data_IF_250752109325
#
_entry.id   IF_250752109325
#
_cell.length_a   1.000
_cell.length_b   1.000
_cell.length_c   1.000
_cell.angle_alpha   90.00
_cell.angle_beta   90.00
_cell.angle_gamma   90.00
#
_symmetry.space_group_name_H-M   'P 1'
#
loop_
_entity.id
_entity.type
_entity.pdbx_description
1 polymer ?
#
# COMPACT_ATOMS: atom_id res chain seq x y z
N UNK A 1 5.31 28.60 -23.88
CA UNK A 1 3.90 28.26 -24.54
C UNK A 1 3.34 29.04 -23.09
N UNK A 2 1.60 29.37 -23.99
CA UNK A 2 0.71 30.50 -23.14
C UNK A 2 0.49 29.22 -22.52
N UNK A 3 0.22 29.25 -21.12
CA UNK A 3 -0.16 28.47 -20.12
C UNK A 3 -1.85 28.44 -20.49
N UNK A 4 -2.65 27.35 -21.26
CA UNK A 4 -4.18 27.56 -21.22
C UNK A 4 -4.53 26.70 -20.06
N UNK A 5 -5.02 27.76 -19.20
CA UNK A 5 -5.88 27.56 -17.97
C UNK A 5 -6.89 26.54 -18.01
N UNK A 6 -7.51 26.47 -18.88
CA UNK A 6 -8.63 25.10 -19.73
C UNK A 6 -7.90 23.94 -19.75
N UNK A 7 -6.63 23.70 -20.23
CA UNK A 7 -6.33 22.62 -19.89
C UNK A 7 -5.66 22.23 -18.31
N UNK A 8 -5.08 23.72 -17.94
CA UNK A 8 -4.67 22.89 -16.16
C UNK A 8 -5.51 22.64 -15.44
N UNK A 9 -7.06 23.60 -15.09
CA UNK A 9 -8.14 23.03 -14.61
C UNK A 9 -8.77 21.61 -14.86
N UNK A 10 -8.82 21.43 -16.62
CA UNK A 10 -8.84 20.26 -16.61
C UNK A 10 -8.01 18.73 -15.99
N UNK A 11 -6.80 18.53 -16.32
CA UNK A 11 -5.90 17.79 -15.60
C UNK A 11 -6.28 17.85 -14.38
N UNK A 12 -6.53 18.83 -13.83
CA UNK A 12 -6.27 19.44 -11.88
C UNK A 12 -7.50 18.69 -11.88
N UNK A 13 -8.79 18.55 -12.69
CA UNK A 13 -10.29 17.87 -12.01
C UNK A 13 -9.92 16.40 -12.19
N UNK A 14 -9.32 15.83 -13.43
CA UNK A 14 -8.87 14.07 -13.91
C UNK A 14 -8.10 13.97 -12.62
N UNK A 15 -7.26 14.39 -11.77
CA UNK A 15 -6.26 14.46 -10.62
C UNK A 15 -7.04 13.85 -9.11
N UNK A 16 -7.77 15.20 -9.05
CA UNK A 16 -8.62 15.26 -8.11
C UNK A 16 -9.77 14.19 -7.93
N UNK A 17 -10.24 13.74 -9.37
CA UNK A 17 -11.40 12.37 -9.12
C UNK A 17 -10.78 11.40 -9.27
N UNK A 18 -9.57 10.96 -9.54
CA UNK A 18 -8.60 9.87 -9.69
C UNK A 18 -8.33 9.32 -8.43
N UNK A 19 -7.34 10.59 -7.62
CA UNK A 19 -7.24 10.48 -6.13
C UNK A 19 -8.53 10.33 -5.41
N UNK A 20 -9.42 11.29 -5.37
CA UNK A 20 -10.65 10.64 -4.47
C UNK A 20 -11.30 9.41 -4.74
N UNK A 21 -11.29 8.66 -5.66
CA UNK A 21 -11.61 7.33 -6.23
C UNK A 21 -10.15 6.04 -5.63
N UNK A 22 -9.30 6.43 -5.81
CA UNK A 22 -8.34 5.29 -4.98
C UNK A 22 -8.24 6.29 -3.02
N UNK A 23 -8.06 6.81 -2.94
CA UNK A 23 -8.10 7.05 -1.39
C UNK A 23 -9.26 6.90 -0.86
N UNK A 24 -10.48 7.13 -1.44
CA UNK A 24 -11.89 7.18 -0.70
C UNK A 24 -12.23 5.87 -1.09
N UNK A 25 -12.70 5.78 -2.29
CA UNK A 25 -13.91 4.75 -2.70
C UNK A 25 -12.76 3.24 -2.17
N UNK A 26 -11.93 3.74 -3.16
CA UNK A 26 -11.16 2.20 -2.98
C UNK A 26 -10.54 2.01 -1.06
N UNK A 27 -9.26 2.70 -1.09
CA UNK A 27 -8.95 2.71 0.21
C UNK A 27 -9.74 2.44 1.68
N UNK A 28 -10.05 4.07 1.32
CA UNK A 28 -10.92 3.99 2.77
C UNK A 28 -12.12 3.08 3.09
N UNK A 29 -12.46 2.61 2.15
CA UNK A 29 -13.74 2.02 2.46
C UNK A 29 -13.06 0.40 2.86
N UNK A 30 -12.20 0.26 2.65
CA UNK A 30 -11.94 -1.25 3.43
C UNK A 30 -10.83 -1.10 4.10
N UNK A 31 -10.11 -0.08 4.96
CA UNK A 31 -9.62 -0.11 5.86
C UNK A 31 -9.37 0.80 6.82
N UNK A 32 -10.51 1.81 6.34
CA UNK A 32 -11.28 3.17 7.74
C UNK A 32 -9.78 4.33 7.98
N UNK A 33 -8.39 4.01 7.66
CA UNK A 33 -7.48 4.52 7.83
C UNK A 33 -7.79 6.44 7.31
N UNK A 34 -8.28 7.29 8.58
CA UNK A 34 -8.65 8.47 7.65
C UNK A 34 -6.84 9.35 7.67
N UNK A 35 -6.08 8.96 8.44
CA UNK A 35 -5.04 9.54 8.26
C UNK A 35 -4.06 9.34 6.94
N UNK A 36 -3.80 8.29 6.39
CA UNK A 36 -3.58 7.55 5.34
C UNK A 36 -4.26 8.30 4.34
N UNK A 37 -5.97 8.72 4.45
CA UNK A 37 -6.42 9.16 3.17
C UNK A 37 -5.94 10.42 2.89
N UNK A 38 -5.62 10.86 4.13
CA UNK A 38 -5.07 12.49 3.92
C UNK A 38 -4.02 13.03 3.55
N UNK A 39 -2.37 11.74 3.75
CA UNK A 39 -1.53 11.46 3.50
C UNK A 39 -1.39 11.51 1.95
N UNK A 40 -2.24 10.44 1.02
CA UNK A 40 -2.21 10.42 -0.03
C UNK A 40 -2.76 11.30 -0.71
N UNK A 41 -3.85 12.20 -0.30
CA UNK A 41 -4.52 13.57 -0.99
C UNK A 41 -3.37 14.13 -1.06
N UNK A 42 -2.61 14.86 -0.40
CA UNK A 42 -1.44 15.56 0.25
C UNK A 42 -0.45 15.09 -0.55
N UNK A 43 0.05 13.99 -0.89
CA UNK A 43 1.42 14.04 -1.28
C UNK A 43 0.75 13.69 -3.16
N UNK A 44 -0.41 13.59 -3.72
CA UNK A 44 -0.91 13.17 -5.06
C UNK A 44 -0.82 15.22 -5.38
N UNK A 45 -1.28 16.22 -4.68
CA UNK A 45 -1.58 17.02 -4.63
C UNK A 45 -0.22 18.26 -4.91
N UNK A 46 0.82 17.67 -4.03
CA UNK A 46 2.02 18.63 -3.94
C UNK A 46 2.58 18.32 -4.95
N UNK A 47 2.95 16.45 -5.43
CA UNK A 47 3.40 16.21 -7.00
C UNK A 47 2.69 16.38 -7.83
N UNK A 48 1.66 16.69 -8.02
CA UNK A 48 0.96 17.14 -9.35
C UNK A 48 1.13 18.43 -9.45
N UNK A 49 1.11 19.40 -8.61
CA UNK A 49 1.94 20.78 -8.39
C UNK A 49 3.07 21.04 -8.92
N UNK A 50 4.25 20.25 -8.28
CA UNK A 50 5.19 20.35 -8.83
C UNK A 50 5.63 19.93 -10.37
N UNK A 51 4.74 18.87 -10.74
CA UNK A 51 4.98 18.51 -12.16
C UNK A 51 3.92 18.95 -13.02
N UNK A 52 3.25 19.83 -13.50
CA UNK A 52 2.53 21.08 -13.89
C UNK A 52 3.71 21.86 -13.80
N UNK A 53 4.14 22.64 -12.91
CA UNK A 53 5.14 23.53 -12.66
C UNK A 53 6.10 23.53 -13.52
N UNK A 54 6.97 22.44 -13.44
CA UNK A 54 8.01 22.03 -14.00
C UNK A 54 7.88 21.58 -15.71
N UNK A 55 6.97 21.01 -16.37
CA UNK A 55 5.89 21.12 -17.50
C UNK A 55 6.04 22.69 -18.48
N UNK A 56 5.50 23.74 -17.32
CA UNK A 56 5.79 25.01 -17.58
C UNK A 56 6.86 25.72 -17.75
N UNK A 57 8.07 25.64 -17.11
CA UNK A 57 9.55 25.70 -17.14
C UNK A 57 9.58 24.57 -17.83
N UNK A 58 11.06 24.78 -18.33
CA UNK A 58 11.90 24.62 -19.50
C UNK A 58 12.78 22.95 -18.03
N UNK A 59 12.72 22.02 -18.89
CA UNK A 59 12.36 20.96 -17.64
C UNK A 59 14.10 21.07 -17.44
N UNK A 60 14.46 21.35 -16.07
CA UNK A 60 15.77 21.08 -15.38
C UNK A 60 16.07 19.86 -14.88
N UNK A 61 16.54 19.52 -15.12
CA UNK A 61 17.68 18.18 -14.48
C UNK A 61 17.96 18.18 -12.70
N UNK A 62 18.03 19.34 -12.00
CA UNK A 62 18.43 19.88 -11.41
C UNK A 62 16.61 19.56 -10.49
N UNK A 63 15.63 19.96 -10.79
CA UNK A 63 14.23 20.02 -10.43
C UNK A 63 14.01 18.18 -10.10
N UNK A 64 14.30 17.53 -11.43
CA UNK A 64 14.04 16.27 -11.11
C UNK A 64 14.90 15.13 -10.21
N UNK A 65 15.70 15.98 -10.16
CA UNK A 65 17.04 15.65 -8.86
C UNK A 65 16.50 15.53 -7.27
N UNK A 66 15.69 17.31 -7.50
CA UNK A 66 15.14 17.79 -5.94
C UNK A 66 13.77 16.71 -6.17
N UNK A 67 12.78 16.73 -6.51
CA UNK A 67 11.51 15.71 -6.94
C UNK A 67 12.27 14.28 -6.11
N UNK A 68 13.30 13.76 -6.85
CA UNK A 68 13.85 12.37 -6.77
C UNK A 68 14.35 11.89 -4.66
N UNK A 69 15.11 13.34 -4.65
CA UNK A 69 15.38 13.81 -3.22
C UNK A 69 14.45 13.77 -2.32
N UNK A 70 12.79 14.52 -2.72
CA UNK A 70 11.72 14.67 -1.57
C UNK A 70 11.26 12.78 -1.87
N UNK A 71 11.15 12.04 -2.44
CA UNK A 71 10.50 11.03 -2.44
C UNK A 71 11.30 10.19 -1.36
N UNK A 72 12.61 10.44 -2.22
CA UNK A 72 13.53 9.53 -1.07
C UNK A 72 13.65 9.71 0.36
N UNK A 73 13.42 11.08 0.97
CA UNK A 73 13.53 11.89 2.24
C UNK A 73 11.74 10.96 2.94
N UNK A 74 10.72 10.97 2.27
CA UNK A 74 9.40 10.23 2.71
C UNK A 74 9.51 9.13 2.96
N UNK A 75 10.03 7.81 1.92
CA UNK A 75 10.61 6.76 2.48
C UNK A 75 11.42 6.45 3.53
N UNK A 76 12.61 6.97 3.85
CA UNK A 76 13.55 7.25 4.87
C UNK A 76 12.29 7.50 6.69
N UNK A 77 11.20 7.45 6.56
CA UNK A 77 10.82 8.26 7.94
C UNK A 77 10.55 6.73 8.61
N UNK A 78 11.23 6.49 9.30
CA UNK A 78 11.13 5.14 10.39
C UNK A 78 10.03 4.65 11.20
N UNK A 79 8.60 4.94 10.13
CA UNK A 79 7.43 4.93 10.74
C UNK A 79 7.21 3.33 9.86
N UNK A 80 6.74 2.53 10.69
CA UNK A 80 6.24 0.99 10.39
C UNK A 80 5.01 1.35 9.73
N UNK A 81 5.05 1.57 8.27
CA UNK A 81 4.08 1.41 7.50
C UNK A 81 3.63 0.05 7.08
N UNK A 82 2.46 -0.24 6.97
CA UNK A 82 2.06 -1.50 6.26
C UNK A 82 2.60 -1.62 4.80
N UNK A 83 2.84 -2.73 4.42
CA UNK A 83 3.51 -2.73 3.01
C UNK A 83 2.39 -2.61 1.83
N UNK A 84 0.88 -2.86 2.45
CA UNK A 84 0.07 -2.49 1.68
C UNK A 84 -0.31 -1.25 1.52
N UNK A 85 -0.09 -0.31 2.36
CA UNK A 85 -0.33 1.29 2.56
C UNK A 85 0.62 2.20 1.40
N UNK A 86 2.11 1.42 1.67
CA UNK A 86 2.88 1.60 0.68
C UNK A 86 2.78 1.82 -0.78
N UNK A 87 2.30 0.40 -1.14
CA UNK A 87 1.49 0.12 -2.43
C UNK A 87 0.32 1.35 -2.75
N UNK A 88 -0.37 1.86 -1.50
CA UNK A 88 -1.43 2.75 -1.86
C UNK A 88 -0.80 4.09 -2.09
N UNK A 89 0.03 4.51 -1.34
CA UNK A 89 0.80 5.68 -1.48
C UNK A 89 1.10 6.17 -3.07
N UNK A 90 2.28 4.83 -3.25
CA UNK A 90 3.19 4.70 -4.27
C UNK A 90 1.92 4.94 -5.83
N UNK A 91 0.26 4.47 -5.27
CA UNK A 91 -0.26 4.83 -6.28
C UNK A 91 -0.67 6.51 -6.49
N UNK A 92 -0.98 6.92 -5.26
CA UNK A 92 -1.02 8.20 -5.42
C UNK A 92 -0.59 9.16 -5.87
N UNK A 93 1.04 8.76 -5.56
CA UNK A 93 2.19 9.58 -6.05
C UNK A 93 2.14 9.54 -7.51
N UNK A 94 2.19 8.43 -7.77
CA UNK A 94 1.81 8.05 -9.49
C UNK A 94 0.66 8.69 -10.31
N UNK A 95 -0.31 8.60 -9.64
CA UNK A 95 -1.40 9.59 -10.30
C UNK A 95 -1.18 11.11 -10.22
N UNK A 96 -0.78 11.45 -9.42
CA UNK A 96 -0.38 13.34 -9.31
C UNK A 96 1.29 13.18 -10.41
N UNK A 97 1.83 12.54 -10.55
CA UNK A 97 2.98 12.32 -11.33
C UNK A 97 2.30 12.32 -13.04
N UNK A 98 1.77 11.50 -13.24
CA UNK A 98 0.94 11.09 -14.73
C UNK A 98 0.04 12.32 -15.16
N UNK A 99 -1.19 12.53 -13.70
CA UNK A 99 -2.30 13.70 -14.53
C UNK A 99 -1.25 15.46 -14.71
N UNK A 100 -0.19 15.64 -13.79
CA UNK A 100 0.59 17.14 -13.61
C UNK A 100 1.66 16.73 -15.20
N UNK A 101 2.37 15.66 -15.80
CA UNK A 101 2.75 16.23 -17.38
C UNK A 101 1.51 16.44 -18.56
N UNK A 102 0.33 16.67 -18.16
CA UNK A 102 0.11 17.35 -19.20
C UNK A 102 0.02 17.31 -20.39
N UNK A 103 -0.50 15.65 -20.55
CA UNK A 103 -0.43 14.61 -22.00
C UNK A 103 -1.85 15.88 -22.89
N UNK A 104 -1.11 15.56 -24.03
CA UNK A 104 -2.02 15.68 -25.19
C UNK A 104 -2.98 14.67 -25.61
N UNK A 105 -2.19 13.52 -25.30
CA UNK A 105 -3.26 12.22 -25.58
C UNK A 105 -4.17 11.39 -24.51
N UNK A 106 -5.72 12.23 -24.26
CA UNK A 106 -6.07 12.13 -23.13
C UNK A 106 -6.63 10.31 -23.50
N UNK A 107 -6.44 9.76 -24.11
CA UNK A 107 -6.81 8.46 -24.39
C UNK A 107 -6.23 7.89 -23.51
N UNK A 108 -4.44 8.07 -24.02
CA UNK A 108 -3.13 7.56 -22.90
C UNK A 108 -3.60 8.22 -21.54
N UNK A 109 -4.06 8.80 -21.35
CA UNK A 109 -3.89 9.33 -19.89
C UNK A 109 -5.42 8.79 -19.15
N UNK A 110 -6.06 8.52 -19.81
CA UNK A 110 -7.49 7.64 -19.07
C UNK A 110 -6.98 6.11 -18.79
N UNK A 111 -6.13 6.12 -20.12
CA UNK A 111 -5.46 4.51 -19.47
C UNK A 111 -4.89 3.93 -18.53
N UNK A 112 -3.64 5.59 -18.72
CA UNK A 112 -2.49 5.44 -17.11
C UNK A 112 -3.84 5.41 -15.62
N UNK A 113 -4.68 5.93 -15.68
CA UNK A 113 -5.35 6.07 -14.84
C UNK A 113 -5.92 5.09 -14.35
N UNK A 114 -6.53 4.72 -15.44
CA UNK A 114 -7.28 2.98 -15.27
C UNK A 114 -6.14 2.24 -14.30
N UNK A 115 -5.30 2.22 -15.33
CA UNK A 115 -4.56 0.63 -14.51
C UNK A 115 -4.03 1.01 -13.19
N UNK A 116 -3.73 2.42 -12.86
CA UNK A 116 -3.24 2.87 -11.58
C UNK A 116 -4.54 2.69 -10.94
N UNK A 117 -5.66 2.64 -10.94
CA UNK A 117 -7.03 2.37 -10.34
C UNK A 117 -7.43 1.06 -10.42
N UNK A 118 -7.32 0.08 -11.13
CA UNK A 118 -7.87 -1.11 -11.02
C UNK A 118 -6.64 -1.92 -10.15
N UNK A 119 -5.58 -1.88 -10.75
CA UNK A 119 -4.16 -2.59 -9.82
C UNK A 119 -4.65 -2.67 -8.82
N UNK A 120 -5.09 -1.84 -7.69
CA UNK A 120 -4.93 -1.63 -6.44
C UNK A 120 -6.57 -2.11 -5.78
N UNK A 121 -7.52 -1.77 -6.97
CA UNK A 121 -8.91 -2.70 -6.47
C UNK A 121 -8.47 -3.72 -6.67
N UNK A 122 -7.74 -4.48 -7.74
CA UNK A 122 -8.00 -6.19 -8.44
C UNK A 122 -7.18 -6.90 -7.22
N UNK A 123 -6.06 -6.38 -6.66
CA UNK A 123 -4.77 -7.06 -6.00
C UNK A 123 -5.39 -6.75 -4.30
N UNK A 124 -5.63 -6.28 -4.31
CA UNK A 124 -6.56 -5.75 -2.93
C UNK A 124 -7.94 -6.61 -2.54
N UNK A 125 -8.73 -6.50 -3.83
CA UNK A 125 -9.71 -7.68 -3.70
C UNK A 125 -9.77 -8.65 -2.79
N UNK A 126 -10.73 -9.14 -1.82
CA UNK A 126 -11.07 -10.00 -0.74
C UNK A 126 -11.33 -11.45 -1.91
N UNK A 127 -11.96 -11.04 -2.99
CA UNK A 127 -12.17 -12.19 -4.10
C UNK A 127 -10.19 -12.77 -4.69
N UNK A 128 -9.56 -12.17 -4.40
CA UNK A 128 -8.06 -12.84 -4.83
C UNK A 128 -7.32 -12.49 -3.70
N UNK A 129 -7.11 -12.12 -2.60
CA UNK A 129 -6.57 -12.65 -1.77
C UNK A 129 -7.72 -12.31 -0.27
N UNK A 130 -7.54 -13.76 0.48
CA UNK A 130 -8.73 -14.03 1.60
C UNK A 130 -7.80 -13.23 2.45
N UNK A 131 -8.69 -12.44 3.10
CA UNK A 131 -8.24 -12.01 4.72
C UNK A 131 -7.59 -12.72 5.99
N UNK A 132 -6.22 -13.11 6.14
CA UNK A 132 -5.93 -13.71 7.29
C UNK A 132 -5.56 -12.46 8.64
N UNK A 133 -5.99 -13.32 9.96
CA UNK A 133 -5.34 -12.58 10.72
C UNK A 133 -4.19 -12.90 11.47
N UNK A 134 -3.22 -12.00 11.12
CA UNK A 134 -1.83 -12.42 12.21
C UNK A 134 -1.92 -12.70 13.63
N UNK A 135 -1.52 -13.35 14.51
CA UNK A 135 -1.42 -14.08 15.48
C UNK A 135 -0.40 -14.15 15.81
N UNK A 136 0.55 -13.76 16.96
CA UNK A 136 1.27 -14.28 17.10
C UNK A 136 0.92 -15.05 18.24
N UNK A 137 1.13 -16.24 18.80
CA UNK A 137 1.23 -17.67 19.56
C UNK A 137 2.11 -17.64 20.35
N UNK A 138 2.12 -18.17 21.22
CA UNK A 138 3.09 -18.68 22.71
C UNK A 138 2.31 -20.02 23.44
N UNK A 139 3.25 -21.10 22.34
CA UNK A 139 3.06 -22.19 23.10
C UNK A 139 3.91 -22.97 24.08
N UNK A 140 3.44 -23.42 25.30
CA UNK A 140 4.07 -23.94 26.45
C UNK A 140 3.99 -25.47 26.00
N UNK A 141 5.16 -26.10 26.87
CA UNK A 141 5.44 -27.06 26.67
C UNK A 141 5.40 -28.01 25.46
N UNK A 142 6.47 -27.35 24.93
CA UNK A 142 6.81 -27.63 23.28
C UNK A 142 8.30 -28.50 23.46
N UNK A 143 8.26 -29.78 23.11
CA UNK A 143 9.36 -30.30 22.78
C UNK A 143 10.51 -30.14 21.58
N UNK A 144 11.56 -30.16 21.29
CA UNK A 144 12.46 -30.40 19.91
C UNK A 144 11.59 -31.84 19.07
N UNK A 145 10.70 -32.25 19.77
CA UNK A 145 10.29 -33.34 18.30
C UNK A 145 8.57 -32.73 18.17
N UNK A 146 8.21 -32.00 18.47
CA UNK A 146 7.00 -31.50 18.49
C UNK A 146 7.14 -30.30 17.46
N UNK A 147 8.17 -29.62 17.73
CA UNK A 147 8.72 -28.47 16.36
C UNK A 147 8.98 -29.58 14.56
N UNK A 148 9.55 -30.60 15.01
CA UNK A 148 9.33 -31.10 13.83
C UNK A 148 8.10 -32.04 13.26
N UNK A 149 7.04 -31.84 14.08
CA UNK A 149 5.65 -31.79 13.48
C UNK A 149 4.80 -30.77 13.29
N UNK A 150 4.80 -30.33 12.04
CA UNK A 150 3.62 -29.30 11.88
C UNK A 150 2.61 -29.58 12.18
N UNK A 151 2.27 -30.49 12.02
CA UNK A 151 0.46 -30.76 11.85
C UNK A 151 0.19 -31.15 13.64
N UNK A 152 0.82 -31.00 14.06
CA UNK A 152 0.47 -30.81 15.70
C UNK A 152 0.56 -29.69 16.26
N UNK A 153 1.60 -28.87 15.97
CA UNK A 153 1.34 -27.79 16.03
C UNK A 153 0.17 -26.59 15.46
N UNK A 154 -0.08 -27.29 14.35
CA UNK A 154 -1.53 -26.88 13.79
C UNK A 154 -2.71 -27.03 14.72
N UNK A 155 -2.53 -27.80 15.05
CA UNK A 155 -3.97 -28.78 16.35
C UNK A 155 -4.01 -27.92 17.13
N UNK A 156 -2.81 -27.73 18.01
CA UNK A 156 -2.86 -27.30 19.11
C UNK A 156 -3.04 -25.10 18.88
N UNK A 157 -2.52 -24.97 17.85
CA UNK A 157 -3.23 -23.43 17.52
C UNK A 157 -4.42 -23.30 17.06
N UNK A 158 -5.14 -24.32 16.12
CA UNK A 158 -6.76 -24.31 15.90
C UNK A 158 -7.25 -24.41 17.22
N UNK A 159 -7.11 -25.20 18.32
CA UNK A 159 -7.64 -25.68 19.27
C UNK A 159 -7.87 -24.20 20.64
N UNK A 160 -7.17 -23.74 20.24
CA UNK A 160 -6.72 -22.31 21.13
C UNK A 160 -7.49 -21.12 20.26
N UNK A 161 -7.55 -20.91 19.07
CA UNK A 161 -8.55 -20.04 18.09
C UNK A 161 -9.35 -20.20 18.01
N UNK A 162 -10.21 -21.58 17.12
CA UNK A 162 -11.28 -22.03 16.64
C UNK A 162 -11.30 -21.62 15.34
N UNK A 163 -10.33 -20.93 14.49
CA UNK A 163 -9.72 -20.36 13.30
C UNK A 163 -8.99 -21.71 12.63
N UNK A 164 -9.15 -21.66 11.36
CA UNK A 164 -8.18 -22.58 10.71
C UNK A 164 -6.97 -21.97 10.33
N UNK A 165 -5.96 -22.66 10.23
CA UNK A 165 -4.59 -21.95 10.24
C UNK A 165 -4.10 -21.92 8.77
N UNK A 166 -3.88 -21.02 8.69
CA UNK A 166 -3.49 -21.12 7.11
C UNK A 166 -1.85 -21.32 6.85
N UNK A 167 -1.32 -20.67 7.22
CA UNK A 167 0.16 -20.49 7.56
C UNK A 167 0.80 -20.44 8.98
N UNK A 168 1.71 -21.34 9.39
CA UNK A 168 2.11 -21.20 10.59
C UNK A 168 4.01 -21.08 10.36
N UNK A 169 4.32 -20.15 10.98
CA UNK A 169 6.02 -20.00 11.05
C UNK A 169 6.28 -19.77 12.70
N UNK A 170 7.96 -20.59 13.02
CA UNK A 170 8.10 -20.25 14.12
C UNK A 170 8.95 -19.50 13.88
N UNK A 171 8.72 -18.49 14.98
CA UNK A 171 9.43 -17.15 15.01
C UNK A 171 10.75 -17.27 16.02
N UNK A 172 10.41 -17.99 17.11
CA UNK A 172 11.40 -17.94 18.29
C UNK A 172 11.46 -19.41 18.67
N UNK A 173 12.50 -20.05 19.34
CA UNK A 173 12.74 -21.13 20.41
C UNK A 173 13.45 -21.33 21.54
N UNK A 174 12.77 -21.36 22.29
CA UNK A 174 13.67 -21.26 23.90
C UNK A 174 13.50 -22.68 24.12
N UNK A 175 14.56 -23.06 23.34
CA UNK A 175 14.62 -24.96 24.67
C UNK A 175 14.95 -24.92 26.16
N UNK A 176 15.49 -23.78 26.77
CA UNK A 176 15.57 -24.18 28.14
C UNK A 176 14.19 -23.41 28.90
N UNK A 177 12.83 -23.20 28.58
CA UNK A 177 12.13 -22.78 28.90
C UNK A 177 10.37 -23.87 28.32
N UNK A 178 11.00 -24.78 27.03
CA UNK A 178 10.31 -25.72 26.85
C UNK A 178 9.10 -24.46 25.69
N UNK A 179 9.19 -23.59 25.47
CA UNK A 179 8.89 -22.38 25.02
C UNK A 179 8.60 -22.23 23.82
N UNK A 180 7.61 -22.27 22.43
CA UNK A 180 8.00 -21.68 21.64
C UNK A 180 6.82 -20.63 21.05
N UNK A 181 7.17 -19.55 20.37
CA UNK A 181 6.35 -18.30 19.43
C UNK A 181 6.53 -18.64 18.23
N UNK A 182 5.16 -18.60 18.06
CA UNK A 182 4.74 -18.61 16.68
C UNK A 182 4.22 -17.77 15.92
N UNK A 183 3.95 -17.58 14.49
CA UNK A 183 3.25 -16.39 13.79
C UNK A 183 2.09 -17.05 12.77
N UNK A 184 1.36 -17.34 13.82
CA UNK A 184 -0.09 -18.38 13.03
C UNK A 184 -0.74 -17.28 11.73
N UNK A 185 -1.11 -17.29 10.71
CA UNK A 185 -2.05 -16.58 9.82
C UNK A 185 -3.62 -17.83 10.35
N UNK A 186 -4.37 -16.92 10.33
CA UNK A 186 -6.01 -17.42 10.32
C UNK A 186 -6.46 -17.40 9.20
N UNK A 187 -6.87 -17.36 8.87
CA UNK A 187 -8.21 -17.30 8.46
C UNK A 187 -9.47 -16.90 8.62
N UNK A 188 -10.27 -15.64 8.43
CA UNK A 188 -11.05 -15.12 8.65
C UNK A 188 -12.32 -16.07 7.88
N UNK A 189 -13.62 -16.47 7.82
CA UNK A 189 -14.51 -17.44 7.61
C UNK A 189 -15.30 -15.99 6.89
#
# INVERSE_FOLDING_TARGET
MPIDYIDFLRDLIIDLIAIYILAYAIYYRRYGDREMVITMGLLNLFLFTIVITMTLTEFNLAAGFALFALLSLITLRSVSIAKVEVGYMLGAITLGLVNGISMHDYLLLALCNLVILVGPWVLDSNWLLRPTLQVDVTLDEVTALDLKDRARLVERVQALHELPVAHLKIARYNAKKGTVQLVARLRLC
#
